data_IF_129364992263
#
_entry.id   IF_129364992263
#
_cell.length_a   1.000
_cell.length_b   1.000
_cell.length_c   1.000
_cell.angle_alpha   90.00
_cell.angle_beta   90.00
_cell.angle_gamma   90.00
#
_symmetry.space_group_name_H-M   'P 1'
#
loop_
_entity.id
_entity.type
_entity.pdbx_description
1 polymer ?
#
# COMPACT_ATOMS: atom_id res chain seq x y z
N UNK A 1 4.34 28.38 49.82
CA UNK A 1 5.90 27.99 48.74
C UNK A 1 5.93 26.97 49.22
N UNK A 2 6.28 26.19 50.32
CA UNK A 2 7.09 24.87 50.31
C UNK A 2 6.65 23.45 50.02
N UNK A 3 5.20 24.14 50.22
CA UNK A 3 3.95 22.49 49.60
C UNK A 3 4.41 22.11 48.45
N UNK A 4 4.60 23.11 47.30
CA UNK A 4 4.67 23.13 46.15
C UNK A 4 6.11 22.39 45.97
N UNK A 5 7.16 22.30 46.27
CA UNK A 5 8.58 22.41 46.11
C UNK A 5 8.61 20.66 46.67
N UNK A 6 7.63 20.15 47.80
CA UNK A 6 7.63 18.32 48.25
C UNK A 6 6.52 17.89 47.31
N UNK A 7 5.97 18.61 46.63
CA UNK A 7 4.92 18.06 45.46
C UNK A 7 5.69 17.78 44.34
N UNK A 8 6.46 18.20 43.71
CA UNK A 8 7.45 18.07 43.22
C UNK A 8 8.63 17.25 42.93
N UNK A 9 8.97 17.44 44.34
CA UNK A 9 10.10 16.67 44.73
C UNK A 9 9.81 15.03 44.82
N UNK A 10 8.30 14.92 44.76
CA UNK A 10 7.54 13.47 44.84
C UNK A 10 7.35 12.92 43.33
N UNK A 11 7.21 13.65 42.94
CA UNK A 11 7.00 13.16 41.15
C UNK A 11 8.05 13.46 40.19
N UNK A 12 9.02 13.76 41.02
CA UNK A 12 11.05 13.44 40.48
C UNK A 12 10.40 13.84 38.96
N UNK A 13 11.70 13.83 38.44
CA UNK A 13 12.12 14.36 36.62
C UNK A 13 11.79 13.54 35.82
N UNK A 14 10.31 14.55 34.88
CA UNK A 14 10.24 13.78 33.67
C UNK A 14 11.29 13.91 32.40
N UNK A 15 12.36 14.13 32.75
CA UNK A 15 13.14 13.90 31.73
C UNK A 15 13.79 12.60 31.42
N UNK A 16 14.14 12.23 30.59
CA UNK A 16 14.53 10.84 29.90
C UNK A 16 16.16 11.10 29.67
N UNK A 17 17.02 10.32 29.96
CA UNK A 17 18.39 10.08 29.53
C UNK A 17 18.91 9.80 28.11
N UNK A 18 18.20 10.69 27.34
CA UNK A 18 18.36 10.56 25.96
C UNK A 18 19.95 11.71 25.96
N UNK A 19 20.96 10.95 24.94
CA UNK A 19 20.90 9.98 24.01
C UNK A 19 21.85 8.80 24.60
N UNK A 20 21.89 9.08 26.16
CA UNK A 20 22.65 7.76 26.86
C UNK A 20 21.76 6.60 26.77
N UNK A 21 20.41 6.73 26.90
CA UNK A 21 19.40 5.51 27.25
C UNK A 21 18.62 5.70 25.84
N UNK A 22 18.05 4.71 25.31
CA UNK A 22 16.93 4.47 24.35
C UNK A 22 15.47 5.16 24.59
N UNK A 23 15.04 6.02 24.21
CA UNK A 23 13.58 6.34 24.17
C UNK A 23 12.93 5.13 24.15
N UNK A 24 11.93 4.91 24.93
CA UNK A 24 10.99 4.04 24.78
C UNK A 24 10.10 3.96 23.68
N UNK A 25 9.88 3.58 22.56
CA UNK A 25 8.98 3.28 22.02
C UNK A 25 8.19 2.39 22.15
N UNK A 26 6.43 2.98 21.35
CA UNK A 26 5.63 1.55 21.10
C UNK A 26 6.07 0.42 19.90
N UNK A 27 5.36 -0.74 20.29
CA UNK A 27 5.42 -1.31 19.11
C UNK A 27 4.84 -1.69 17.82
N UNK A 28 4.20 -0.52 18.05
CA UNK A 28 2.82 -0.13 16.62
C UNK A 28 2.99 1.35 16.13
N UNK A 29 4.74 1.85 16.80
CA UNK A 29 5.18 2.93 16.01
C UNK A 29 5.34 2.84 14.74
N UNK A 30 5.20 4.44 13.56
CA UNK A 30 5.61 4.44 12.47
C UNK A 30 6.78 5.03 11.95
N UNK A 31 7.59 4.29 12.58
CA UNK A 31 9.34 5.04 11.67
C UNK A 31 9.49 4.58 10.90
N UNK A 32 11.27 4.12 10.13
CA UNK A 32 10.93 4.17 8.59
C UNK A 32 11.15 3.32 8.05
N UNK A 33 10.22 3.51 7.06
CA UNK A 33 10.36 2.03 6.44
C UNK A 33 11.15 1.31 5.84
N UNK A 34 11.41 -0.03 6.27
CA UNK A 34 12.80 -1.03 6.10
C UNK A 34 11.92 -1.43 4.82
N UNK A 35 13.01 -1.86 3.76
CA UNK A 35 12.42 -2.40 2.42
C UNK A 35 13.45 -3.93 2.41
N UNK A 36 12.90 -5.12 2.40
CA UNK A 36 13.29 -6.32 2.46
C UNK A 36 13.42 -6.61 0.50
N UNK A 37 14.33 -6.31 0.09
CA UNK A 37 14.94 -7.16 -1.48
C UNK A 37 15.04 -8.15 -1.70
N UNK A 38 15.57 -9.22 -0.91
CA UNK A 38 14.72 -10.85 -0.79
C UNK A 38 13.09 -10.91 -1.26
N UNK A 39 12.55 -10.43 -0.01
CA UNK A 39 11.06 -10.98 -0.95
C UNK A 39 10.42 -10.01 -1.48
N UNK A 40 11.13 -9.09 -1.65
CA UNK A 40 10.01 -8.21 -2.89
C UNK A 40 10.25 -8.39 -4.29
N UNK A 41 8.87 -8.72 -5.00
CA UNK A 41 9.10 -9.08 -5.95
C UNK A 41 8.63 -7.95 -7.25
N UNK A 42 9.19 -6.18 -7.08
CA UNK A 42 9.05 -5.29 -7.65
C UNK A 42 7.82 -5.00 -8.47
N UNK A 43 6.57 -5.52 -7.82
CA UNK A 43 5.05 -5.21 -8.23
C UNK A 43 4.67 -4.17 -8.43
N UNK A 44 5.42 -3.31 -7.92
CA UNK A 44 5.14 -1.85 -7.36
C UNK A 44 3.76 -0.99 -7.08
N UNK A 45 2.52 -1.85 -6.09
CA UNK A 45 1.62 -1.44 -5.23
C UNK A 45 2.33 -0.41 -4.19
N UNK A 46 3.41 -0.73 -3.76
CA UNK A 46 3.24 0.02 -2.91
C UNK A 46 3.65 1.61 -2.91
N UNK A 47 4.29 1.61 -4.42
CA UNK A 47 4.48 3.21 -5.07
C UNK A 47 2.74 4.08 -5.43
N UNK A 48 1.76 2.68 -5.70
CA UNK A 48 0.61 3.01 -6.39
C UNK A 48 -0.22 3.79 -4.76
N UNK A 49 0.33 3.03 -3.72
CA UNK A 49 -0.22 3.03 -2.63
C UNK A 49 0.34 4.36 -2.14
N UNK A 50 1.10 5.00 -2.34
CA UNK A 50 1.87 6.02 -1.39
C UNK A 50 1.39 7.39 -2.11
N UNK A 51 0.70 8.08 -0.38
CA UNK A 51 0.43 9.31 -1.15
C UNK A 51 0.53 10.49 -1.50
N UNK A 52 2.15 10.29 -0.70
CA UNK A 52 3.02 11.67 -1.37
C UNK A 52 4.05 11.20 -2.07
N UNK A 53 4.04 9.76 -3.07
CA UNK A 53 4.57 9.63 -4.28
C UNK A 53 6.25 9.63 -4.01
N UNK A 54 6.59 9.34 -2.40
CA UNK A 54 7.73 9.17 -2.09
C UNK A 54 8.78 7.75 -2.56
N UNK A 55 7.34 6.67 -3.02
CA UNK A 55 8.41 5.57 -3.36
C UNK A 55 8.00 5.40 -4.88
N UNK A 56 8.74 5.61 -6.00
CA UNK A 56 8.90 5.21 -7.33
C UNK A 56 9.70 3.89 -7.77
N UNK A 57 9.20 3.43 -9.04
CA UNK A 57 9.53 2.33 -9.28
C UNK A 57 9.76 3.12 -11.17
N UNK A 58 11.04 2.90 -11.42
CA UNK A 58 11.80 3.28 -12.40
C UNK A 58 12.25 2.82 -13.18
N UNK A 59 11.49 2.06 -14.64
CA UNK A 59 11.93 1.08 -15.49
C UNK A 59 12.91 1.50 -16.63
N UNK A 60 14.14 0.79 -16.56
CA UNK A 60 15.23 0.72 -17.67
C UNK A 60 14.95 -0.37 -18.86
N UNK A 61 14.46 -0.18 -19.42
CA UNK A 61 14.73 -1.15 -20.65
C UNK A 61 16.50 -1.50 -21.53
N UNK A 62 16.78 -0.58 -21.47
CA UNK A 62 18.38 -0.56 -22.13
C UNK A 62 19.04 -1.36 -21.03
N UNK A 63 18.84 -1.09 -19.84
CA UNK A 63 19.93 -2.11 -18.61
C UNK A 63 18.94 -3.11 -17.98
N UNK A 64 17.48 -3.61 -19.05
CA UNK A 64 16.95 -4.71 -18.48
C UNK A 64 16.59 -4.79 -17.01
N UNK A 65 16.24 -3.61 -16.45
CA UNK A 65 16.41 -3.43 -14.71
C UNK A 65 15.20 -2.91 -14.05
N UNK A 66 14.65 -2.79 -13.43
CA UNK A 66 13.53 -1.86 -13.11
C UNK A 66 13.90 -1.51 -10.88
N UNK A 67 13.79 -0.31 -10.79
CA UNK A 67 14.53 0.34 -10.11
C UNK A 67 12.99 0.70 -8.64
N UNK A 68 13.14 0.25 -7.63
CA UNK A 68 12.17 0.51 -6.72
C UNK A 68 13.26 1.41 -5.59
N UNK A 69 12.68 2.46 -5.56
CA UNK A 69 13.41 3.53 -4.43
C UNK A 69 12.53 4.46 -3.99
N UNK A 70 13.28 4.86 -2.62
CA UNK A 70 12.17 5.61 -1.24
C UNK A 70 13.00 6.77 -0.76
N UNK A 71 12.40 8.21 -1.04
CA UNK A 71 12.95 9.18 -0.62
C UNK A 71 12.46 9.59 0.80
N UNK A 72 13.08 9.32 1.84
CA UNK A 72 12.60 9.71 3.57
C UNK A 72 11.97 10.92 3.62
N UNK A 73 12.41 11.86 2.74
CA UNK A 73 12.60 13.21 2.80
C UNK A 73 11.20 13.84 2.13
N UNK A 74 10.90 13.23 1.21
CA UNK A 74 9.02 12.97 0.89
C UNK A 74 8.42 12.32 2.00
N UNK A 75 8.52 11.43 2.43
CA UNK A 75 7.60 10.28 3.40
C UNK A 75 7.04 10.94 4.53
N UNK A 76 5.68 10.61 4.62
CA UNK A 76 4.46 10.87 5.00
C UNK A 76 4.74 9.54 6.99
N UNK A 77 5.19 8.98 6.35
CA UNK A 77 5.31 7.79 7.69
C UNK A 77 3.87 7.05 7.81
N UNK A 78 2.86 7.29 6.50
CA UNK A 78 1.34 6.75 6.99
C UNK A 78 1.46 5.16 7.10
N UNK A 79 1.96 4.39 7.12
CA UNK A 79 1.81 2.76 6.84
C UNK A 79 1.30 2.04 5.52
N UNK A 80 0.90 3.19 4.84
CA UNK A 80 0.11 2.40 3.51
C UNK A 80 0.77 1.43 2.87
N UNK A 81 2.34 1.51 2.89
CA UNK A 81 2.91 1.01 2.21
C UNK A 81 3.63 -0.71 2.92
N UNK A 82 3.18 -0.48 3.64
CA UNK A 82 3.61 -1.91 4.60
C UNK A 82 1.96 -2.74 4.41
N UNK A 83 0.65 -2.16 4.22
CA UNK A 83 0.01 -2.85 4.06
C UNK A 83 -0.72 -3.41 2.75
N UNK A 84 -0.31 -2.38 1.50
CA UNK A 84 -0.32 -2.57 0.66
C UNK A 84 0.23 -4.03 0.03
N UNK A 85 1.66 -4.04 0.76
CA UNK A 85 2.53 -5.07 0.03
C UNK A 85 2.28 -6.37 0.56
N UNK A 86 1.70 -7.14 -1.20
CA UNK A 86 0.90 -8.65 -0.62
C UNK A 86 2.64 -10.21 -0.28
N UNK A 87 3.98 -9.34 -0.13
CA UNK A 87 4.72 -9.97 0.11
C UNK A 87 5.61 -9.63 1.68
N UNK A 88 4.78 -8.53 2.23
CA UNK A 88 5.31 -7.85 3.31
C UNK A 88 6.81 -7.56 3.18
N UNK A 89 7.51 -7.31 2.13
CA UNK A 89 8.84 -6.69 1.73
C UNK A 89 9.06 -5.30 1.94
N UNK A 90 8.03 -4.75 2.86
CA UNK A 90 8.23 -3.10 3.23
C UNK A 90 7.43 -3.40 4.76
N UNK A 91 7.85 -3.26 5.41
CA UNK A 91 7.43 -3.11 7.05
C UNK A 91 7.64 -1.60 7.73
N UNK A 92 7.03 -0.93 8.46
CA UNK A 92 7.71 0.41 9.26
C UNK A 92 7.99 -0.17 10.32
N UNK A 93 9.57 0.67 10.73
CA UNK A 93 10.12 -0.06 11.62
C UNK A 93 9.79 0.91 13.05
N UNK A 94 10.33 1.08 14.28
CA UNK A 94 10.72 1.49 15.60
C UNK A 94 11.77 2.86 15.15
N UNK A 95 12.57 2.55 14.18
CA UNK A 95 13.94 3.59 13.80
C UNK A 95 13.48 4.87 13.35
N UNK A 96 13.52 5.82 14.29
CA UNK A 96 13.08 7.43 14.16
C UNK A 96 14.13 8.19 14.07
N UNK A 97 15.58 7.87 14.49
CA UNK A 97 16.61 8.80 14.40
C UNK A 97 17.15 8.75 13.15
N UNK A 98 16.70 9.26 11.92
CA UNK A 98 16.67 9.30 10.42
C UNK A 98 17.51 10.36 9.95
N UNK A 99 18.45 11.07 10.76
CA UNK A 99 18.76 12.43 10.72
C UNK A 99 20.39 12.19 9.92
N UNK A 100 20.14 12.96 8.75
CA UNK A 100 21.92 13.06 7.82
C UNK A 100 22.24 14.30 7.47
N UNK A 101 23.63 13.77 7.28
CA UNK A 101 23.99 15.57 7.08
C UNK A 101 24.01 15.82 5.49
N UNK A 102 23.69 15.10 4.41
CA UNK A 102 23.49 15.63 3.50
C UNK A 102 21.90 14.57 2.70
N UNK A 103 21.23 15.15 1.35
CA UNK A 103 20.04 15.16 1.17
C UNK A 103 19.48 13.20 0.38
N UNK A 104 20.85 13.18 -0.15
CA UNK A 104 21.22 12.09 -1.04
C UNK A 104 21.21 10.60 0.08
N UNK A 105 21.56 11.04 1.16
CA UNK A 105 21.41 10.10 2.04
C UNK A 105 19.94 9.57 2.80
N UNK A 106 19.06 10.36 2.49
CA UNK A 106 17.77 10.13 2.63
C UNK A 106 17.10 9.28 1.90
N UNK A 107 17.67 8.88 0.71
CA UNK A 107 17.24 7.79 -0.29
C UNK A 107 17.56 6.58 0.03
N UNK A 108 16.51 5.56 -0.34
CA UNK A 108 16.97 4.20 0.27
C UNK A 108 16.59 3.58 -1.87
N UNK A 109 17.13 2.60 -2.45
CA UNK A 109 17.33 1.84 -3.34
C UNK A 109 17.60 0.67 -3.77
N UNK A 110 16.48 -0.09 -4.83
CA UNK A 110 16.75 -1.70 -4.82
C UNK A 110 16.68 -2.02 -6.40
N UNK A 111 17.38 -2.71 -7.21
CA UNK A 111 17.65 -3.23 -8.62
C UNK A 111 16.58 -4.42 -8.51
N UNK A 112 15.84 -5.16 -9.05
CA UNK A 112 15.21 -5.82 -10.02
C UNK A 112 15.99 -6.10 -11.11
N UNK A 113 15.56 -7.19 -12.00
CA UNK A 113 15.81 -7.48 -13.33
C UNK A 113 14.62 -7.77 -14.11
N UNK A 114 14.17 -7.78 -15.20
CA UNK A 114 13.47 -8.01 -16.00
C UNK A 114 13.07 -9.34 -16.40
N UNK A 115 11.81 -10.07 -16.97
CA UNK A 115 11.75 -11.05 -17.29
C UNK A 115 11.18 -10.71 -18.88
N UNK A 116 11.66 -11.25 -20.11
CA UNK A 116 11.76 -11.44 -21.48
C UNK A 116 10.36 -11.96 -21.42
N UNK A 117 9.36 -11.34 -22.59
CA UNK A 117 8.06 -12.20 -23.27
C UNK A 117 8.70 -13.44 -23.91
N UNK A 118 7.85 -14.43 -23.11
CA UNK A 118 8.50 -16.20 -24.51
C UNK A 118 7.90 -15.90 -25.99
N UNK A 119 7.16 -14.98 -26.25
CA UNK A 119 6.51 -14.72 -27.90
C UNK A 119 7.34 -14.07 -28.51
N UNK A 120 7.75 -12.79 -28.11
CA UNK A 120 8.34 -11.89 -28.66
C UNK A 120 9.44 -11.43 -28.53
N UNK A 121 9.89 -11.76 -26.72
CA UNK A 121 11.22 -11.52 -26.53
C UNK A 121 11.00 -10.31 -25.49
N UNK A 122 10.26 -9.18 -25.53
CA UNK A 122 10.68 -7.62 -24.84
C UNK A 122 10.61 -7.99 -23.61
N UNK A 123 11.37 -7.25 -23.07
CA UNK A 123 11.38 -7.01 -21.27
C UNK A 123 9.66 -6.29 -21.29
N UNK A 124 9.12 -7.12 -20.29
CA UNK A 124 8.09 -6.80 -19.70
C UNK A 124 7.04 -6.36 -18.15
N UNK A 125 8.13 -7.15 -17.39
CA UNK A 125 7.73 -7.12 -16.04
C UNK A 125 8.99 -7.67 -15.22
N UNK A 126 9.00 -7.70 -13.83
CA UNK A 126 10.01 -7.77 -13.08
C UNK A 126 9.83 -9.50 -12.85
N UNK A 127 11.10 -10.37 -12.94
CA UNK A 127 11.26 -11.35 -12.78
C UNK A 127 10.73 -12.05 -11.85
N UNK A 128 11.02 -11.56 -10.80
CA UNK A 128 10.52 -12.42 -9.36
C UNK A 128 8.91 -12.38 -9.19
N UNK A 129 8.10 -10.78 -9.84
CA UNK A 129 6.92 -11.30 -9.99
C UNK A 129 6.62 -12.39 -10.88
N UNK A 130 6.66 -12.25 -11.95
CA UNK A 130 6.66 -13.59 -13.09
C UNK A 130 6.80 -14.79 -11.98
N UNK A 131 8.02 -15.05 -11.33
CA UNK A 131 7.92 -16.42 -11.60
C UNK A 131 7.15 -16.67 -9.99
N UNK A 132 6.71 -15.63 -9.18
CA UNK A 132 5.79 -15.93 -7.92
C UNK A 132 4.36 -16.06 -8.70
N UNK A 133 3.61 -15.53 -9.55
CA UNK A 133 2.35 -16.11 -10.63
C UNK A 133 2.93 -17.32 -11.09
N UNK A 134 4.07 -17.73 -11.43
CA UNK A 134 3.77 -19.42 -12.08
C UNK A 134 4.20 -20.06 -11.10
N UNK A 135 4.56 -20.07 -9.83
CA UNK A 135 4.84 -20.70 -8.67
C UNK A 135 2.89 -21.07 -8.31
N UNK A 136 2.24 -19.97 -8.27
CA UNK A 136 0.62 -19.63 -7.77
C UNK A 136 0.19 -20.74 -8.55
N UNK A 137 0.19 -20.87 -9.90
CA UNK A 137 -0.47 -21.36 -11.06
C UNK A 137 -0.01 -22.62 -10.56
N UNK A 138 1.60 -23.41 -10.45
CA UNK A 138 1.46 -24.46 -10.20
C UNK A 138 0.53 -25.24 -8.67
N UNK A 139 0.75 -24.39 -8.05
CA UNK A 139 0.08 -24.92 -6.63
C UNK A 139 -1.27 -24.96 -7.13
N UNK A 140 -2.36 -24.00 -7.45
CA UNK A 140 -3.82 -24.32 -7.95
C UNK A 140 -3.59 -25.67 -8.78
N UNK A 141 -2.97 -25.66 -9.62
CA UNK A 141 -3.31 -27.18 -10.85
C UNK A 141 -4.70 -27.05 -11.43
N UNK A 142 -4.98 -28.61 -12.06
CA UNK A 142 -5.74 -28.31 -12.85
C UNK A 142 -5.44 -27.95 -14.05
N UNK A 143 -6.21 -28.36 -15.60
CA UNK A 143 -6.45 -27.55 -16.77
C UNK A 143 -6.31 -26.17 -16.88
N UNK A 144 -6.99 -25.22 -16.62
CA UNK A 144 -7.14 -24.04 -16.50
C UNK A 144 -5.49 -23.16 -16.07
N UNK A 145 -4.76 -23.86 -15.07
CA UNK A 145 -3.93 -23.50 -14.27
C UNK A 145 -2.74 -23.56 -15.31
N UNK A 146 -2.39 -24.83 -15.80
CA UNK A 146 -1.59 -25.05 -17.37
C UNK A 146 -2.09 -24.24 -18.19
N UNK A 147 -3.30 -23.98 -18.52
CA UNK A 147 -3.77 -23.14 -19.67
C UNK A 147 -3.00 -21.46 -19.30
N UNK A 148 -3.36 -20.74 -17.92
CA UNK A 148 -3.12 -19.57 -17.84
C UNK A 148 -1.23 -19.46 -17.65
N UNK A 149 -0.80 -20.88 -17.44
CA UNK A 149 1.13 -20.52 -16.61
C UNK A 149 1.39 -20.27 -18.38
N UNK A 150 1.06 -20.90 -19.58
CA UNK A 150 1.38 -20.91 -20.76
C UNK A 150 1.92 -18.76 -20.75
N UNK A 151 0.65 -18.55 -20.93
CA UNK A 151 0.28 -17.02 -20.81
C UNK A 151 0.83 -16.19 -20.04
N UNK A 152 0.98 -16.89 -18.58
CA UNK A 152 2.24 -15.99 -17.53
C UNK A 152 3.09 -15.18 -17.97
N UNK A 153 4.45 -16.28 -18.52
CA UNK A 153 5.64 -15.49 -19.02
C UNK A 153 5.23 -14.38 -20.61
N UNK A 154 4.15 -13.75 -21.19
CA UNK A 154 3.82 -13.47 -21.99
C UNK A 154 3.42 -12.15 -21.64
N UNK A 155 4.35 -10.61 -22.61
CA UNK A 155 3.76 -9.45 -22.38
C UNK A 155 2.28 -9.16 -22.86
N UNK A 156 1.85 -7.88 -22.38
CA UNK A 156 0.09 -7.68 -22.69
C UNK A 156 -0.24 -7.31 -24.30
N UNK A 157 0.45 -7.31 -25.08
CA UNK A 157 0.42 -7.22 -26.66
C UNK A 157 0.45 -8.35 -27.38
N UNK A 158 1.37 -9.41 -26.74
CA UNK A 158 1.38 -10.49 -27.38
C UNK A 158 0.07 -12.17 -26.71
N UNK A 159 -0.44 -11.46 -25.06
CA UNK A 159 -1.16 -12.14 -24.87
C UNK A 159 -2.73 -11.71 -25.47
N UNK A 160 -2.49 -10.57 -25.56
CA UNK A 160 -4.12 -9.66 -26.33
C UNK A 160 -4.04 -9.78 -28.28
N UNK A 161 -3.11 -10.37 -28.67
CA UNK A 161 -3.10 -11.02 -29.72
C UNK A 161 -3.59 -12.70 -29.72
N UNK A 162 -3.36 -13.23 -29.18
CA UNK A 162 -3.00 -14.57 -28.75
C UNK A 162 -4.89 -14.81 -28.64
N UNK A 163 -5.51 -14.22 -27.61
CA UNK A 163 -7.12 -14.28 -27.52
C UNK A 163 -7.60 -13.80 -28.34
N UNK A 164 -7.59 -12.50 -29.62
CA UNK A 164 -7.81 -12.31 -30.74
C UNK A 164 -8.27 -13.54 -31.70
N UNK A 165 -6.88 -14.24 -31.95
CA UNK A 165 -6.85 -15.73 -32.53
C UNK A 165 -7.57 -16.43 -32.03
N UNK A 166 -7.86 -16.78 -31.13
CA UNK A 166 -9.02 -17.85 -29.82
C UNK A 166 -10.15 -17.05 -30.54
N UNK A 167 -10.32 -16.33 -29.99
CA UNK A 167 -11.23 -15.85 -30.55
C UNK A 167 -12.02 -15.91 -32.15
N UNK A 168 -11.25 -15.64 -32.95
CA UNK A 168 -11.28 -15.73 -34.71
C UNK A 168 -11.50 -17.29 -34.58
N UNK A 169 -11.26 -17.93 -34.18
CA UNK A 169 -11.08 -19.78 -34.35
C UNK A 169 -11.90 -20.17 -33.45
N UNK A 170 -12.88 -19.72 -32.77
CA UNK A 170 -13.55 -20.11 -32.18
C UNK A 170 -14.89 -20.36 -32.65
N UNK A 171 -15.16 -18.74 -33.65
CA UNK A 171 -16.03 -18.41 -34.60
C UNK A 171 -16.34 -19.19 -36.00
N UNK A 172 -14.49 -19.34 -36.42
CA UNK A 172 -14.95 -20.12 -37.76
C UNK A 172 -14.85 -21.91 -37.35
N UNK A 173 -15.18 -22.10 -36.39
CA UNK A 173 -15.20 -23.91 -36.01
C UNK A 173 -16.57 -23.87 -35.58
N UNK A 174 -17.69 -23.12 -35.58
CA UNK A 174 -19.05 -22.88 -35.24
C UNK A 174 -19.31 -23.60 -34.11
N UNK A 175 -18.71 -23.59 -33.23
CA UNK A 175 -18.63 -23.90 -32.27
C UNK A 175 -18.88 -23.11 -31.16
N UNK A 176 -19.62 -22.17 -31.13
CA UNK A 176 -20.08 -21.17 -30.57
C UNK A 176 -21.23 -21.46 -28.97
N UNK A 177 -21.25 -23.02 -29.20
CA UNK A 177 -22.24 -23.27 -28.40
C UNK A 177 -21.44 -23.09 -26.74
N UNK A 178 -20.39 -22.87 -26.69
CA UNK A 178 -19.06 -22.60 -25.21
C UNK A 178 -19.62 -21.29 -24.31
N UNK A 179 -20.33 -20.04 -25.29
CA UNK A 179 -20.48 -19.54 -24.60
C UNK A 179 -21.48 -18.53 -24.14
N UNK A 180 -22.87 -19.55 -24.03
CA UNK A 180 -23.80 -19.28 -23.71
C UNK A 180 -23.79 -19.83 -22.24
N UNK A 181 -22.98 -19.83 -21.80
CA UNK A 181 -23.10 -20.30 -19.44
C UNK A 181 -22.28 -19.36 -18.77
N UNK A 182 -21.89 -17.63 -19.36
CA UNK A 182 -22.00 -16.95 -18.27
C UNK A 182 -22.78 -15.78 -19.00
N UNK A 183 -24.25 -15.43 -19.29
CA UNK A 183 -24.98 -14.59 -19.73
C UNK A 183 -25.66 -14.11 -18.13
N UNK A 184 -25.40 -14.63 -17.34
CA UNK A 184 -25.68 -14.18 -15.57
C UNK A 184 -25.33 -12.88 -15.37
N UNK A 185 -24.47 -12.27 -16.09
CA UNK A 185 -23.60 -11.48 -15.70
C UNK A 185 -24.11 -9.97 -15.80
N UNK A 186 -24.71 -9.88 -17.41
CA UNK A 186 -24.99 -8.68 -18.29
C UNK A 186 -26.61 -7.99 -18.38
N UNK A 187 -27.45 -8.80 -16.95
CA UNK A 187 -28.65 -8.52 -16.89
C UNK A 187 -28.84 -7.99 -15.84
N UNK A 188 -28.17 -8.05 -14.62
CA UNK A 188 -28.95 -7.41 -13.48
C UNK A 188 -28.38 -5.41 -13.95
N UNK A 189 -29.51 -4.82 -13.87
CA UNK A 189 -29.51 -3.69 -13.27
C UNK A 189 -28.13 -3.29 -12.88
N UNK A 190 -27.37 -2.23 -12.53
CA UNK A 190 -26.52 -1.79 -11.73
C UNK A 190 -27.20 -1.86 -10.45
N UNK A 191 -27.50 -2.34 -9.46
CA UNK A 191 -27.78 -2.19 -8.06
C UNK A 191 -27.07 -1.75 -7.40
N UNK A 192 -26.30 -0.48 -7.32
CA UNK A 192 -24.48 -0.34 -6.75
C UNK A 192 -25.23 1.07 -7.45
N UNK A 193 -24.67 2.33 -6.77
CA UNK A 193 -24.72 3.64 -7.12
C UNK A 193 -23.15 4.01 -7.84
N UNK A 194 -23.46 4.13 -8.98
CA UNK A 194 -22.73 4.78 -9.49
C UNK A 194 -21.47 5.75 -8.60
N UNK A 195 -20.06 5.24 -8.21
CA UNK A 195 -19.40 6.03 -7.14
C UNK A 195 -18.87 7.09 -7.89
N UNK A 196 -19.74 7.86 -8.22
CA UNK A 196 -19.47 9.48 -8.59
C UNK A 196 -17.88 9.82 -7.08
N UNK A 197 -16.52 9.90 -7.97
CA UNK A 197 -15.22 10.38 -7.26
C UNK A 197 -16.36 11.74 -6.39
N UNK A 198 -16.75 11.47 -5.68
CA UNK A 198 -16.82 12.41 -4.32
C UNK A 198 -15.67 12.13 -3.10
N UNK A 199 -14.88 13.42 -3.51
CA UNK A 199 -13.15 13.54 -2.71
C UNK A 199 -14.34 13.94 -1.60
N UNK A 200 -14.03 12.59 -0.47
CA UNK A 200 -14.25 12.92 0.67
C UNK A 200 -13.53 11.56 1.31
N UNK A 201 -12.65 11.66 2.64
CA UNK A 201 -12.10 10.97 3.51
C UNK A 201 -12.88 9.84 4.13
N UNK A 202 -12.13 8.84 3.62
CA UNK A 202 -13.03 7.57 3.89
C UNK A 202 -13.38 6.61 5.10
N UNK A 203 -14.24 7.19 5.85
CA UNK A 203 -14.71 6.27 6.66
C UNK A 203 -15.47 5.34 6.67
N UNK A 204 -14.28 3.96 7.61
CA UNK A 204 -15.01 2.81 7.07
C UNK A 204 -16.85 2.77 7.72
N UNK A 205 -16.95 1.86 7.00
CA UNK A 205 -18.73 1.79 7.01
C UNK A 205 -19.47 1.54 8.04
N UNK A 206 -18.41 0.20 8.60
CA UNK A 206 -18.58 -0.42 9.78
C UNK A 206 -19.33 0.44 11.21
N UNK A 207 -18.32 1.84 10.95
CA UNK A 207 -18.89 2.89 12.02
C UNK A 207 -19.57 3.76 11.63
N UNK A 208 -20.12 3.27 10.99
CA UNK A 208 -21.28 5.02 10.78
C UNK A 208 -22.67 3.94 10.81
N UNK A 209 -22.79 2.88 10.26
CA UNK A 209 -24.07 2.05 9.74
C UNK A 209 -24.44 1.16 10.73
N UNK A 210 -25.22 1.50 11.46
CA UNK A 210 -26.21 0.97 12.68
C UNK A 210 -26.96 0.03 12.44
N UNK A 211 -27.43 -0.53 11.16
CA UNK A 211 -27.85 -2.04 11.18
C UNK A 211 -26.46 -2.80 11.05
N UNK A 212 -25.18 -2.44 10.75
CA UNK A 212 -24.08 -3.09 11.21
C UNK A 212 -23.33 -2.95 12.47
N UNK A 213 -23.55 -2.43 12.84
CA UNK A 213 -23.49 -1.82 14.45
C UNK A 213 -24.16 -1.01 15.26
N UNK A 214 -24.98 -1.84 16.10
CA UNK A 214 -26.21 -1.48 16.88
C UNK A 214 -25.60 -1.00 18.28
N UNK A 215 -24.06 -0.85 19.04
CA UNK A 215 -23.70 -0.47 19.97
C UNK A 215 -22.61 0.80 19.66
N UNK A 216 -22.64 1.47 18.49
CA UNK A 216 -21.74 2.59 17.76
C UNK A 216 -22.14 3.64 18.41
N UNK A 217 -21.15 4.47 19.57
CA UNK A 217 -21.06 5.69 19.76
C UNK A 217 -21.92 6.87 18.81
N UNK A 218 -23.07 7.44 19.55
CA UNK A 218 -24.04 8.49 18.58
C UNK A 218 -22.73 9.90 18.09
N UNK A 219 -21.95 9.69 17.22
CA UNK A 219 -21.41 11.25 16.62
C UNK A 219 -21.92 12.23 16.46
N UNK A 220 -21.95 13.74 17.27
CA UNK A 220 -22.47 14.65 17.48
C UNK A 220 -21.99 15.16 16.05
N UNK A 221 -23.26 15.28 15.46
CA UNK A 221 -23.86 16.25 14.15
C UNK A 221 -23.17 17.38 14.17
N UNK A 222 -21.85 18.19 13.89
CA UNK A 222 -21.04 19.40 14.10
C UNK A 222 -19.89 19.73 14.36
N UNK A 223 -19.15 20.25 14.01
CA UNK A 223 -17.79 20.52 14.40
C UNK A 223 -17.44 20.07 15.57
N UNK A 224 -16.64 19.66 15.96
CA UNK A 224 -16.11 19.38 18.10
C UNK A 224 -16.85 20.93 18.35
N UNK A 225 -16.86 21.24 19.32
CA UNK A 225 -16.67 21.94 20.15
C UNK A 225 -14.75 22.11 20.60
N UNK A 226 -14.77 23.52 19.90
CA UNK A 226 -13.59 23.87 20.25
C UNK A 226 -14.14 24.41 21.75
N UNK A 227 -13.94 24.33 22.63
CA UNK A 227 -13.85 24.70 24.31
C UNK A 227 -12.19 24.96 23.95
N UNK A 228 -12.35 26.56 23.50
CA UNK A 228 -10.54 26.93 23.43
C UNK A 228 -10.48 27.22 25.33
N UNK A 229 -9.24 26.66 25.88
CA UNK A 229 -8.63 27.08 26.95
C UNK A 229 -8.13 28.44 26.23
N UNK A 230 -8.92 28.88 25.95
CA UNK A 230 -8.73 31.01 26.60
C UNK A 230 -8.83 30.96 27.73
N UNK A 231 -6.95 30.74 28.26
CA UNK A 231 -6.49 31.77 29.74
C UNK A 231 -6.60 32.58 29.11
N UNK A 232 -8.08 33.14 30.82
CA UNK A 232 -8.37 34.87 30.25
C UNK A 232 -7.22 35.49 31.59
N UNK A 233 -6.37 36.07 30.18
CA UNK A 233 -4.79 36.86 31.24
C UNK A 233 -5.45 38.25 31.76
N UNK A 234 -6.24 38.40 31.99
CA UNK A 234 -6.84 40.07 32.82
C UNK A 234 -7.00 40.12 34.14
N UNK A 235 -6.20 40.44 34.98
CA UNK A 235 -6.41 41.57 36.05
C UNK A 235 -7.70 41.42 37.23
N UNK A 236 -6.83 41.06 38.37
CA UNK A 236 -7.35 41.60 39.89
C UNK A 236 -6.26 41.52 40.88
N UNK A 237 -5.54 42.01 41.05
CA UNK A 237 -5.60 43.52 42.19
C UNK A 237 -7.13 43.13 42.82
N UNK A 238 -7.16 42.79 44.43
CA UNK A 238 -7.18 43.31 45.28
C UNK A 238 -6.47 42.55 46.93
#
# INVERSE_FOLDING_TARGET
MLKLWKVNAKAGDATVKYPFAPFPTNKDMRGKPEHNAELCIACGACGVACPADAIRMDTDLAADTITWSIDYGRCIFCGRCEEACPMEAIKLTEEFELAVMSKDDLTSKSVYTLEHCSRCGKPFAPHKEIDYAKRLLQKAGGMEAIQAARTVGMCQECKRELDALRAASAVKTGNARGMAANETLASGEPQGPCMEYLGGHGVNPEYIDRELNPDAPEIPAGPAPVEGIIMDFETKEE
#
